data_IF_395784345115
#
_entry.id   IF_395784345115
#
_cell.length_a   1.000
_cell.length_b   1.000
_cell.length_c   1.000
_cell.angle_alpha   90.00
_cell.angle_beta   90.00
_cell.angle_gamma   90.00
#
_symmetry.space_group_name_H-M   'P 1'
#
loop_
_entity.id
_entity.type
_entity.pdbx_description
1 polymer ?
#
# COMPACT_ATOMS: atom_id res chain seq x y z
N UNK A 1 -27.70 -5.36 30.81
CA UNK A 1 -27.90 -6.61 29.54
C UNK A 1 -27.58 -5.43 28.18
N UNK A 2 -29.41 -4.98 28.22
CA UNK A 2 -29.44 -4.28 27.31
C UNK A 2 -28.86 -2.50 26.73
N UNK A 3 -28.07 -2.27 28.03
CA UNK A 3 -27.55 -0.93 27.76
C UNK A 3 -26.30 -1.23 27.21
N UNK A 4 -25.41 -2.14 27.39
CA UNK A 4 -24.00 -3.08 26.18
C UNK A 4 -24.29 -3.35 25.02
N UNK A 5 -25.74 -3.70 24.68
CA UNK A 5 -26.28 -4.05 23.41
C UNK A 5 -26.23 -2.47 23.01
N UNK A 6 -26.87 -1.89 23.47
CA UNK A 6 -27.19 -0.45 22.35
C UNK A 6 -25.84 0.18 22.40
N UNK A 7 -24.85 0.98 23.33
CA UNK A 7 -23.58 1.07 23.37
C UNK A 7 -22.87 0.38 22.15
N UNK A 8 -22.52 -1.15 22.01
CA UNK A 8 -22.01 -1.64 20.68
C UNK A 8 -22.71 -1.08 18.99
N UNK A 9 -23.87 -1.20 19.46
CA UNK A 9 -25.02 -1.11 18.07
C UNK A 9 -24.56 0.92 17.63
N UNK A 10 -24.44 1.60 18.44
CA UNK A 10 -24.33 2.75 18.48
C UNK A 10 -22.77 2.93 18.14
N UNK A 11 -21.72 2.63 18.35
CA UNK A 11 -20.18 2.29 18.14
C UNK A 11 -20.04 2.00 16.67
N UNK A 12 -20.91 0.68 16.36
CA UNK A 12 -21.10 -0.04 14.75
C UNK A 12 -21.29 0.56 13.77
N UNK A 13 -22.58 1.03 14.05
CA UNK A 13 -23.07 2.48 13.17
C UNK A 13 -22.66 3.95 13.19
N UNK A 14 -22.11 4.03 14.36
CA UNK A 14 -21.32 5.52 13.93
C UNK A 14 -20.00 4.85 12.81
N UNK A 15 -19.41 4.00 12.81
CA UNK A 15 -18.19 3.64 12.25
C UNK A 15 -18.77 3.12 11.15
N UNK A 16 -19.83 2.65 10.78
CA UNK A 16 -21.02 2.30 9.20
C UNK A 16 -21.14 3.73 8.45
N UNK A 17 -21.64 4.61 9.50
CA UNK A 17 -22.05 6.02 8.92
C UNK A 17 -20.57 6.60 8.65
N UNK A 18 -19.67 6.93 9.62
CA UNK A 18 -18.44 7.69 9.33
C UNK A 18 -18.05 7.38 8.30
N UNK A 19 -17.97 5.93 7.39
CA UNK A 19 -17.18 5.22 6.45
C UNK A 19 -18.35 5.83 5.05
N UNK A 20 -19.41 5.58 5.22
CA UNK A 20 -20.34 6.56 4.07
C UNK A 20 -20.33 8.08 4.43
N UNK A 21 -19.76 8.78 5.13
CA UNK A 21 -19.73 10.24 5.20
C UNK A 21 -18.87 10.85 4.94
N UNK A 22 -17.36 10.32 4.13
CA UNK A 22 -15.95 10.87 3.80
C UNK A 22 -15.97 10.24 2.52
N UNK A 23 -17.04 9.83 1.92
CA UNK A 23 -17.40 9.74 0.37
C UNK A 23 -17.35 11.57 -0.08
N UNK A 24 -16.95 12.27 -0.38
CA UNK A 24 -17.25 13.23 -1.36
C UNK A 24 -17.94 12.98 -2.92
N UNK A 25 -19.35 13.24 -3.26
CA UNK A 25 -20.30 12.90 -4.19
C UNK A 25 -19.44 13.11 -5.51
N UNK A 26 -18.60 12.21 -5.74
CA UNK A 26 -17.61 11.52 -6.84
C UNK A 26 -16.75 10.40 -7.08
N UNK A 27 -16.50 9.61 -5.81
CA UNK A 27 -16.02 8.52 -5.59
C UNK A 27 -16.59 7.43 -6.14
N UNK A 28 -16.77 6.25 -6.91
CA UNK A 28 -17.75 5.63 -7.35
C UNK A 28 -17.54 3.98 -6.52
N UNK A 29 -16.72 3.71 -6.22
CA UNK A 29 -16.23 2.51 -5.46
C UNK A 29 -16.83 2.47 -3.94
N UNK A 30 -17.17 1.53 -4.02
CA UNK A 30 -17.56 1.24 -1.90
C UNK A 30 -16.29 0.46 -1.44
N UNK A 31 -15.90 0.07 -0.37
CA UNK A 31 -14.83 -0.55 0.29
C UNK A 31 -14.58 -1.97 -0.28
N UNK A 32 -16.03 -2.19 0.17
CA UNK A 32 -16.26 -3.92 -0.02
C UNK A 32 -15.71 -4.13 -2.06
N UNK A 33 -16.47 -3.35 -2.81
CA UNK A 33 -16.39 -3.65 -4.78
C UNK A 33 -14.70 -3.66 -4.85
N UNK A 34 -13.41 -2.77 -4.21
CA UNK A 34 -12.48 -2.88 -4.13
C UNK A 34 -11.38 -3.94 -3.65
N UNK A 35 -12.28 -4.08 -2.48
CA UNK A 35 -11.31 -5.51 -1.96
C UNK A 35 -11.56 -6.37 -2.54
N UNK A 36 -13.53 -7.26 -3.21
CA UNK A 36 -13.08 -8.43 -4.16
C UNK A 36 -12.30 -7.78 -5.38
N UNK A 37 -12.44 -6.92 -6.32
CA UNK A 37 -11.52 -6.55 -7.25
C UNK A 37 -10.00 -6.81 -7.00
N UNK A 38 -9.46 -6.53 -5.85
CA UNK A 38 -7.90 -6.48 -5.59
C UNK A 38 -7.95 -7.91 -5.15
N UNK A 39 -8.36 -8.61 -4.44
CA UNK A 39 -8.31 -10.16 -4.21
C UNK A 39 -8.20 -11.21 -5.37
N UNK A 40 -8.93 -10.83 -6.80
CA UNK A 40 -8.74 -11.67 -7.80
C UNK A 40 -7.95 -11.13 -8.80
N UNK A 41 -6.91 -9.86 -8.01
CA UNK A 41 -5.77 -10.02 -8.90
C UNK A 41 -5.28 -11.57 -9.08
N UNK A 42 -3.90 -11.91 -10.45
CA UNK A 42 -3.46 -12.84 -10.14
C UNK A 42 -1.98 -12.89 -8.98
N UNK A 43 -2.08 -13.76 -8.32
CA UNK A 43 -0.92 -13.42 -7.27
C UNK A 43 0.24 -12.80 -7.51
N UNK A 44 1.12 -12.51 -6.69
CA UNK A 44 2.90 -11.91 -7.09
C UNK A 44 3.35 -13.82 -6.89
N UNK A 45 4.07 -14.05 -7.83
CA UNK A 45 4.99 -15.45 -8.12
C UNK A 45 5.67 -15.67 -6.94
N UNK A 46 5.95 -14.93 -5.86
CA UNK A 46 6.94 -15.16 -4.20
C UNK A 46 7.82 -16.52 -4.38
N UNK A 47 8.44 -16.23 -6.21
CA UNK A 47 9.82 -17.29 -6.24
C UNK A 47 11.15 -16.78 -5.33
N UNK A 48 11.43 -15.39 -5.01
CA UNK A 48 12.46 -14.89 -4.00
C UNK A 48 12.29 -14.73 -2.27
N UNK A 49 13.09 -15.24 -1.90
CA UNK A 49 12.84 -14.99 -0.93
C UNK A 49 13.84 -14.03 -0.04
N UNK A 50 14.83 -13.58 -0.99
CA UNK A 50 15.67 -12.33 -0.82
C UNK A 50 15.05 -10.78 -1.02
N UNK A 51 13.99 -11.15 -1.35
CA UNK A 51 12.85 -9.80 -1.39
C UNK A 51 11.62 -9.57 -0.70
N UNK A 52 11.86 -10.60 0.16
CA UNK A 52 10.68 -10.34 1.19
C UNK A 52 9.60 -10.31 0.82
N UNK A 53 9.05 -11.35 -0.43
CA UNK A 53 7.85 -10.96 -1.42
C UNK A 53 6.82 -11.35 -0.49
N UNK A 54 5.85 -10.89 -0.05
CA UNK A 54 4.66 -11.09 0.00
C UNK A 54 3.30 -10.10 -0.03
N UNK A 55 2.57 -11.38 -0.96
CA UNK A 55 1.12 -10.51 -1.33
C UNK A 55 1.00 -10.22 -0.35
N UNK A 56 -0.05 -8.53 -0.61
CA UNK A 56 -0.47 -8.07 0.55
C UNK A 56 -2.30 -8.30 -0.01
N UNK A 57 -2.88 -8.41 0.68
CA UNK A 57 -4.29 -9.23 0.99
C UNK A 57 -5.31 -8.06 0.39
N UNK A 58 -6.03 -8.08 -0.19
CA UNK A 58 -6.80 -7.31 -0.67
C UNK A 58 -7.52 -6.27 0.21
N UNK A 59 -7.80 -6.87 1.32
CA UNK A 59 -8.37 -6.49 2.47
C UNK A 59 -7.85 -5.18 3.06
N UNK A 60 -6.52 -5.44 3.26
CA UNK A 60 -5.57 -4.49 3.45
C UNK A 60 -4.94 -3.41 2.76
N UNK A 61 -4.68 -3.74 1.01
CA UNK A 61 -4.87 -3.07 0.37
C UNK A 61 -6.24 -2.46 -0.22
N UNK A 62 -7.32 -2.59 0.01
CA UNK A 62 -8.02 -2.11 0.06
C UNK A 62 -8.58 -0.96 0.99
N UNK A 63 -8.13 -0.89 2.45
CA UNK A 63 -8.54 -0.21 3.57
C UNK A 63 -7.29 0.50 3.14
N UNK A 64 -6.12 0.87 2.96
CA UNK A 64 -5.14 1.49 3.15
C UNK A 64 -5.45 2.22 1.53
N UNK A 65 -6.00 2.14 0.67
CA UNK A 65 -6.41 2.93 -0.62
C UNK A 65 -7.47 3.79 -0.18
N UNK A 66 -8.27 3.16 0.65
CA UNK A 66 -9.05 3.88 0.99
C UNK A 66 -8.90 4.74 2.36
N UNK A 67 -7.71 4.58 3.32
CA UNK A 67 -6.85 5.53 3.77
C UNK A 67 -6.53 7.15 3.22
N UNK A 68 -6.27 6.29 1.92
CA UNK A 68 -5.62 7.94 1.30
C UNK A 68 -6.38 8.46 0.45
N UNK A 69 -7.52 7.76 -0.06
CA UNK A 69 -8.85 8.45 -0.24
C UNK A 69 -9.23 10.00 0.60
N UNK A 70 -9.57 9.24 1.97
CA UNK A 70 -10.12 10.09 2.83
C UNK A 70 -9.34 10.99 3.16
N UNK A 71 -7.96 11.15 3.12
CA UNK A 71 -7.32 12.59 3.02
C UNK A 71 -7.08 13.18 1.85
N UNK A 72 -7.94 12.37 1.26
CA UNK A 72 -7.60 13.55 -0.08
C UNK A 72 -6.59 13.91 -0.83
N UNK A 73 -5.67 13.08 -0.49
CA UNK A 73 -3.87 12.62 -1.45
C UNK A 73 -4.41 12.37 -2.68
N UNK A 74 -5.45 11.54 -3.24
CA UNK A 74 -5.69 11.14 -4.56
C UNK A 74 -7.08 11.80 -5.16
N UNK A 75 -6.59 12.40 -6.72
CA UNK A 75 -7.58 13.18 -7.23
C UNK A 75 -7.11 11.92 -8.74
N UNK A 76 -8.25 13.15 -9.44
CA UNK A 76 -8.43 12.27 -10.86
C UNK A 76 -7.31 12.62 -11.69
N UNK A 77 -6.64 13.69 -11.56
CA UNK A 77 -5.23 13.75 -12.24
C UNK A 77 -3.98 13.61 -11.23
N UNK A 78 -4.18 13.05 -10.24
CA UNK A 78 -2.02 12.56 -9.89
C UNK A 78 -1.84 11.19 -10.70
N UNK A 79 -0.98 11.55 -10.80
CA UNK A 79 -0.18 10.48 -11.13
C UNK A 79 0.78 10.14 -9.90
N UNK A 80 0.87 8.64 -9.83
CA UNK A 80 0.73 7.96 -8.50
C UNK A 80 2.12 7.19 -8.98
N UNK A 81 3.01 6.80 -7.90
CA UNK A 81 4.32 5.87 -7.75
C UNK A 81 4.00 4.62 -6.80
N UNK A 82 3.92 3.75 -7.29
CA UNK A 82 4.04 2.16 -6.99
C UNK A 82 5.33 1.90 -6.62
N UNK A 83 6.14 1.85 -5.30
CA UNK A 83 7.61 1.86 -5.28
C UNK A 83 7.52 0.01 -4.55
N UNK A 84 8.43 -0.79 -5.70
CA UNK A 84 8.12 -2.54 -5.20
C UNK A 84 6.74 -3.05 -5.53
N UNK A 85 6.15 -2.61 -6.59
CA UNK A 85 4.95 -2.62 -7.04
C UNK A 85 4.55 -4.52 -7.25
N UNK A 86 5.05 -5.39 -6.76
CA UNK A 86 4.84 -6.41 -7.08
C UNK A 86 4.21 -7.08 -7.80
N UNK A 87 2.94 -7.66 -7.74
CA UNK A 87 1.70 -7.79 -8.62
C UNK A 87 0.97 -6.67 -8.98
N UNK A 88 1.24 -5.17 -8.87
CA UNK A 88 0.67 -3.88 -8.96
C UNK A 88 -0.91 -3.60 -7.65
N UNK A 89 -1.06 -4.58 -7.01
CA UNK A 89 -2.44 -4.36 -6.33
C UNK A 89 -2.42 -2.90 -5.60
N UNK A 90 -1.28 -2.43 -5.21
CA UNK A 90 -1.54 -0.96 -4.32
C UNK A 90 -1.66 -0.31 -5.72
N UNK A 91 -1.23 0.02 -6.78
CA UNK A 91 -1.11 0.94 -7.99
C UNK A 91 -2.28 1.02 -8.27
N UNK A 92 -2.81 -0.36 -8.75
CA UNK A 92 -4.21 -1.08 -9.41
C UNK A 92 -5.33 -0.37 -8.24
N UNK A 93 -5.25 -0.27 -7.19
CA UNK A 93 -5.89 0.34 -6.22
C UNK A 93 -6.35 1.67 -6.45
N UNK A 94 -4.95 2.27 -6.51
CA UNK A 94 -4.96 4.04 -7.11
C UNK A 94 -5.59 4.15 -8.29
N UNK A 95 -5.72 3.60 -9.21
CA UNK A 95 -6.19 4.00 -10.84
C UNK A 95 -7.57 3.09 -10.54
N UNK A 96 -8.10 1.99 -9.75
CA UNK A 96 -9.54 1.82 -9.68
C UNK A 96 -10.34 3.48 -8.73
N UNK A 97 -9.83 3.61 -7.93
CA UNK A 97 -10.11 4.66 -6.97
C UNK A 97 -10.28 5.78 -8.05
N UNK A 98 -9.36 6.40 -8.45
CA UNK A 98 -9.62 7.50 -9.86
C UNK A 98 -7.95 8.20 -10.14
N UNK A 99 -7.10 7.69 -9.41
CA UNK A 99 -5.67 8.17 -9.91
C UNK A 99 -5.59 8.11 -11.77
N UNK A 100 -4.59 9.08 -12.68
CA UNK A 100 -4.66 9.58 -13.74
C UNK A 100 -3.92 8.39 -14.00
N UNK A 101 -3.09 8.26 -13.97
CA UNK A 101 -1.74 7.41 -13.85
C UNK A 101 -0.70 6.71 -12.52
N UNK A 102 -0.09 5.31 -12.98
CA UNK A 102 0.59 4.61 -11.51
C UNK A 102 1.53 4.63 -12.76
N UNK A 103 2.84 5.13 -11.86
CA UNK A 103 4.20 3.88 -12.37
C UNK A 103 4.20 3.05 -11.40
N UNK A 104 4.84 2.12 -11.64
CA UNK A 104 5.38 0.98 -11.58
C UNK A 104 6.24 0.72 -11.05
N UNK A 105 7.19 0.55 -10.12
CA UNK A 105 8.74 0.26 -10.16
C UNK A 105 8.48 -1.05 -9.79
N UNK A 106 9.48 -1.91 -10.30
CA UNK A 106 9.80 -4.04 -9.91
C UNK A 106 10.60 -4.12 -10.50
N UNK A 107 11.83 -4.84 -9.42
CA UNK A 107 12.86 -5.18 -9.94
C UNK A 107 12.53 -6.83 -10.37
N UNK A 108 11.74 -7.61 -10.18
CA UNK A 108 11.10 -9.17 -10.58
C UNK A 108 10.51 -8.85 -11.58
N UNK A 109 11.62 -9.61 -12.81
CA UNK A 109 10.48 -9.26 -14.29
C UNK A 109 9.51 -10.16 -13.89
N UNK A 110 9.22 -11.35 -13.03
CA UNK A 110 8.19 -12.38 -13.02
C UNK A 110 7.00 -11.74 -12.67
N UNK A 111 7.21 -10.52 -11.54
CA UNK A 111 6.50 -9.71 -11.07
C UNK A 111 5.76 -8.93 -11.99
N UNK A 112 6.73 -8.55 -12.96
CA UNK A 112 5.91 -7.14 -14.29
C UNK A 112 5.24 -8.32 -14.59
N UNK A 113 5.60 -9.27 -15.18
CA UNK A 113 4.52 -9.86 -16.19
C UNK A 113 3.43 -9.76 -15.49
N UNK A 114 2.79 -10.51 -14.35
CA UNK A 114 1.76 -10.46 -13.45
C UNK A 114 1.34 -9.51 -13.25
N UNK A 115 2.05 -8.10 -13.36
CA UNK A 115 1.00 -6.96 -13.37
C UNK A 115 1.15 -5.95 -14.44
N UNK A 116 1.58 -6.55 -15.60
CA UNK A 116 0.92 -6.45 -16.86
C UNK A 116 -0.32 -7.11 -17.27
N UNK A 117 -0.21 -8.53 -16.96
CA UNK A 117 -1.44 -9.31 -17.09
C UNK A 117 -2.70 -8.80 -16.39
N UNK A 118 -2.73 -8.42 -14.84
CA UNK A 118 -3.25 -7.66 -13.88
C UNK A 118 -4.23 -6.34 -14.45
N UNK A 119 -2.97 -5.43 -15.29
CA UNK A 119 -3.48 -4.12 -15.61
C UNK A 119 -4.15 -4.52 -16.96
N UNK A 120 -4.19 -5.24 -17.60
CA UNK A 120 -5.02 -6.12 -18.79
C UNK A 120 -6.51 -6.64 -18.29
N UNK A 121 -6.21 -8.01 -17.30
CA UNK A 121 -7.77 -8.45 -16.63
C UNK A 121 -8.60 -6.98 -16.18
N UNK A 122 -8.30 -6.10 -15.38
CA UNK A 122 -9.01 -4.86 -14.92
C UNK A 122 -9.25 -3.96 -16.17
N UNK A 123 -8.50 -3.82 -17.07
CA UNK A 123 -9.23 -2.71 -18.19
C UNK A 123 -7.75 -1.56 -18.14
N UNK A 124 -6.99 -1.56 -17.47
CA UNK A 124 -6.13 -0.12 -17.24
C UNK A 124 -4.79 0.11 -17.37
N UNK A 125 -4.48 -0.79 -18.66
CA UNK A 125 -2.94 -0.87 -19.83
C UNK A 125 -2.76 0.28 -19.93
N UNK A 126 -3.79 1.67 -20.46
CA UNK A 126 -3.41 2.63 -20.74
C UNK A 126 -3.25 3.44 -19.36
N UNK A 127 -3.27 3.28 -18.20
CA UNK A 127 -3.55 3.94 -16.86
C UNK A 127 -1.61 3.78 -16.18
N UNK A 128 -1.67 2.27 -16.72
CA UNK A 128 -0.27 2.18 -16.14
C UNK A 128 1.13 2.02 -17.09
N UNK A 129 2.00 2.55 -15.82
CA UNK A 129 3.43 2.59 -16.76
C UNK A 129 4.65 1.37 -16.35
N UNK A 130 4.85 0.24 -16.41
CA UNK A 130 5.79 -0.43 -15.92
C UNK A 130 7.22 -0.11 -15.85
N UNK A 131 8.43 -0.08 -14.82
CA UNK A 131 9.64 0.01 -15.00
C UNK A 131 10.45 -0.90 -14.31
N UNK A 132 10.89 -1.91 -15.10
CA UNK A 132 11.57 -3.13 -14.92
C UNK A 132 12.79 -2.78 -14.21
N UNK A 133 12.81 -1.77 -12.88
CA UNK A 133 14.58 -1.79 -12.21
C UNK A 133 14.36 -1.82 -10.78
N UNK A 134 15.69 -2.01 -10.52
CA UNK A 134 15.85 -2.25 -9.20
C UNK A 134 15.87 -0.75 -8.36
N UNK A 135 15.15 -0.38 -7.19
CA UNK A 135 15.36 0.95 -6.90
C UNK A 135 16.40 1.13 -5.93
N UNK A 136 16.96 2.42 -6.97
CA UNK A 136 18.42 2.72 -6.10
C UNK A 136 18.38 4.62 -6.18
N UNK A 137 19.94 4.47 -5.25
CA UNK A 137 19.82 6.14 -5.86
C UNK A 137 19.89 7.06 -7.16
N UNK A 138 19.89 6.51 -8.31
CA UNK A 138 19.62 6.85 -9.45
C UNK A 138 18.26 6.93 -10.13
N UNK A 139 17.66 6.13 -9.29
CA UNK A 139 15.78 6.16 -9.40
C UNK A 139 15.41 7.55 -9.80
N UNK A 140 15.01 8.16 -11.25
CA UNK A 140 14.26 9.25 -11.31
C UNK A 140 12.85 9.14 -12.20
N UNK A 141 12.04 9.65 -10.90
CA UNK A 141 10.85 9.61 -10.87
C UNK A 141 10.10 10.95 -10.88
N UNK A 142 9.81 11.51 -12.32
CA UNK A 142 9.48 12.93 -12.61
C UNK A 142 7.91 12.72 -12.22
N UNK A 143 7.65 14.24 -11.83
CA UNK A 143 5.82 14.23 -12.00
C UNK A 143 4.87 13.38 -11.71
N UNK A 144 5.51 12.69 -10.04
CA UNK A 144 4.77 12.17 -9.03
C UNK A 144 3.77 13.29 -8.37
N UNK A 145 2.58 12.83 -7.74
CA UNK A 145 1.96 13.77 -6.80
C UNK A 145 1.96 12.96 -5.77
N UNK A 146 2.16 11.82 -5.52
CA UNK A 146 1.68 10.43 -4.82
C UNK A 146 2.44 9.27 -4.91
N UNK A 147 3.07 9.14 -3.70
CA UNK A 147 3.94 7.82 -3.64
C UNK A 147 3.60 7.07 -2.65
N UNK A 148 2.85 5.56 -3.12
CA UNK A 148 2.84 4.83 -2.44
C UNK A 148 3.87 3.21 -2.59
N UNK A 149 4.03 2.67 -1.30
CA UNK A 149 4.76 1.60 -0.79
C UNK A 149 4.16 0.46 0.18
N UNK A 150 4.71 -0.40 -0.38
CA UNK A 150 5.07 -1.91 0.74
C UNK A 150 6.50 -2.18 1.11
N UNK A 151 7.44 -1.53 1.41
CA UNK A 151 8.61 -1.94 0.97
C UNK A 151 8.98 -3.72 1.66
N UNK A 152 9.89 -4.24 1.42
CA UNK A 152 10.97 -4.80 2.28
C UNK A 152 10.93 -4.87 3.94
N UNK A 153 10.31 -5.49 5.08
CA UNK A 153 10.39 -4.78 6.17
C UNK A 153 12.05 -5.24 6.65
N UNK A 154 12.79 -5.85 6.38
CA UNK A 154 14.09 -5.89 6.31
C UNK A 154 14.16 -6.95 7.59
N UNK A 155 13.36 -8.15 7.40
CA UNK A 155 13.34 -9.28 8.67
C UNK A 155 15.02 -10.18 7.60
N UNK A 156 14.82 -10.07 6.46
CA UNK A 156 15.76 -10.75 5.81
C UNK A 156 17.20 -10.16 5.46
N UNK A 157 16.98 -9.57 5.26
CA UNK A 157 18.10 -8.22 4.99
C UNK A 157 17.90 -7.00 5.51
N UNK A 158 18.65 -6.42 6.81
CA UNK A 158 18.51 -5.26 7.28
C UNK A 158 18.91 -3.87 6.77
N UNK A 159 17.72 -3.22 7.03
CA UNK A 159 17.65 -1.90 6.09
C UNK A 159 17.16 -1.90 4.38
N UNK A 160 16.54 -3.17 4.26
CA UNK A 160 16.13 -3.20 3.03
C UNK A 160 14.82 -2.20 2.30
N UNK A 161 14.04 -1.66 3.27
CA UNK A 161 13.44 -0.45 3.25
C UNK A 161 14.61 0.74 2.84
N UNK A 162 15.80 0.99 3.31
CA UNK A 162 15.85 2.57 3.03
C UNK A 162 16.18 3.04 1.58
N UNK A 163 16.26 1.95 0.79
CA UNK A 163 16.12 2.68 -0.63
C UNK A 163 14.48 3.66 -0.95
N UNK A 164 13.92 2.67 -0.29
CA UNK A 164 12.61 3.33 -0.73
C UNK A 164 12.05 4.62 0.23
N UNK A 165 12.80 4.07 1.23
CA UNK A 165 12.80 5.45 2.22
C UNK A 165 13.59 6.91 1.47
N UNK A 166 14.51 6.82 0.80
CA UNK A 166 15.56 7.63 0.42
C UNK A 166 14.62 8.09 -0.53
N UNK A 167 13.97 7.39 -1.53
CA UNK A 167 13.36 7.47 -2.97
C UNK A 167 11.90 8.56 -2.05
N UNK A 168 11.45 8.14 -1.30
CA UNK A 168 10.31 9.36 -0.89
C UNK A 168 10.99 10.37 -0.46
N UNK A 169 11.94 10.56 0.14
CA UNK A 169 12.72 12.05 0.82
C UNK A 169 13.20 12.29 -1.10
N UNK A 170 14.14 11.56 -1.75
CA UNK A 170 13.72 12.38 -3.05
C UNK A 170 12.88 13.24 -3.90
N UNK A 171 11.80 12.05 -3.64
CA UNK A 171 10.59 12.78 -4.89
C UNK A 171 9.67 13.75 -4.06
N UNK A 172 9.77 14.09 -2.48
CA UNK A 172 9.68 14.85 -2.46
C UNK A 172 8.14 15.43 -2.08
N UNK A 173 7.25 14.04 -2.29
CA UNK A 173 5.75 14.49 -2.37
C UNK A 173 4.79 13.57 -1.04
N UNK A 174 3.79 14.14 -1.14
CA UNK A 174 3.03 12.80 0.11
C UNK A 174 2.96 11.69 -0.23
N UNK A 175 3.25 10.80 1.25
CA UNK A 175 3.50 10.03 0.30
C UNK A 175 3.20 8.45 1.42
N UNK A 176 2.36 7.82 1.30
CA UNK A 176 2.16 6.52 2.03
C UNK A 176 2.44 5.36 1.65
N UNK A 177 3.04 4.54 3.22
CA UNK A 177 3.66 3.32 3.01
C UNK A 177 3.10 2.46 3.80
N UNK A 178 2.95 1.00 3.74
CA UNK A 178 2.67 -0.16 4.76
C UNK A 178 4.66 -0.34 5.38
N UNK A 179 4.59 -1.12 7.12
CA UNK A 179 5.55 -1.39 7.70
C UNK A 179 4.81 -2.14 8.75
N UNK A 180 6.17 -2.60 9.03
CA UNK A 180 5.36 -3.54 10.58
C UNK A 180 5.38 -2.36 11.29
N UNK A 181 4.22 -2.83 12.46
CA UNK A 181 4.04 -2.21 13.27
C UNK A 181 4.75 -1.65 14.99
N UNK A 182 5.71 -2.99 14.60
CA UNK A 182 6.46 -2.69 15.50
C UNK A 182 7.96 -2.06 15.04
N UNK A 183 7.81 -1.16 14.08
CA UNK A 183 8.76 -0.43 13.33
C UNK A 183 9.31 0.74 13.92
N UNK A 184 9.99 0.70 14.39
CA UNK A 184 10.40 2.23 15.61
C UNK A 184 11.36 3.05 14.47
N UNK A 185 11.74 2.63 13.69
CA UNK A 185 12.85 4.10 12.54
C UNK A 185 11.95 5.14 12.16
N UNK A 186 11.21 4.66 11.47
CA UNK A 186 9.87 5.04 10.15
C UNK A 186 9.77 6.91 10.89
N UNK A 187 9.23 7.49 11.87
CA UNK A 187 9.11 7.93 12.47
C UNK A 187 10.57 9.32 12.26
N UNK A 188 11.58 8.57 13.30
CA UNK A 188 12.14 9.25 13.72
C UNK A 188 13.43 9.47 12.08
N UNK A 189 13.39 8.62 10.92
CA UNK A 189 14.06 8.48 9.65
C UNK A 189 13.16 9.82 9.09
N UNK A 190 11.72 10.31 9.05
CA UNK A 190 11.70 11.42 8.44
C UNK A 190 11.65 12.80 9.35
N UNK A 191 11.15 12.49 10.44
CA UNK A 191 11.44 13.55 11.62
C UNK A 191 12.27 14.40 11.82
N UNK A 192 13.71 13.80 11.70
CA UNK A 192 15.27 14.41 11.36
C UNK A 192 15.70 14.54 10.24
N UNK A 193 14.67 14.86 9.12
CA UNK A 193 14.54 15.08 7.82
C UNK A 193 13.68 16.69 7.29
N UNK A 194 13.20 16.56 8.60
CA UNK A 194 11.59 18.16 8.55
C UNK A 194 10.92 17.41 7.61
N UNK A 195 10.27 16.08 7.70
CA UNK A 195 9.41 15.77 7.70
C UNK A 195 7.98 15.50 8.71
N UNK A 196 6.91 15.60 8.36
CA UNK A 196 5.73 15.11 9.26
C UNK A 196 5.71 13.08 9.15
N UNK A 197 5.39 12.54 9.65
CA UNK A 197 5.51 10.99 10.12
C UNK A 197 4.07 10.51 11.09
N UNK A 198 2.95 10.17 10.38
CA UNK A 198 1.61 9.82 11.04
C UNK A 198 1.11 8.36 11.01
N UNK A 199 1.43 7.71 11.64
CA UNK A 199 1.02 6.66 11.78
C UNK A 199 -0.74 6.64 12.29
N UNK A 200 -1.21 6.28 10.99
CA UNK A 200 -3.11 6.54 10.63
C UNK A 200 -3.85 5.11 11.08
N UNK A 201 -3.36 3.89 11.04
CA UNK A 201 -3.81 2.69 11.21
C UNK A 201 -3.09 1.69 11.13
N UNK A 202 -3.83 0.63 11.98
CA UNK A 202 -3.38 -1.21 12.10
C UNK A 202 -3.88 -2.00 11.61
N UNK A 203 -3.82 -3.30 11.01
CA UNK A 203 -4.22 -4.57 10.42
C UNK A 203 -3.46 -5.68 10.80
N UNK A 204 -3.76 -6.45 11.20
CA UNK A 204 -3.82 -7.69 11.49
C UNK A 204 -3.03 -8.47 10.30
N UNK A 205 -1.67 -8.87 9.65
CA UNK A 205 -1.16 -9.53 8.96
C UNK A 205 -0.99 -10.65 8.89
N UNK A 206 -1.18 -11.97 8.10
CA UNK A 206 -0.72 -13.14 8.15
C UNK A 206 -0.38 -13.70 7.67
N UNK A 207 1.23 -14.03 8.05
CA UNK A 207 2.63 -14.27 7.19
C UNK A 207 2.53 -15.43 6.19
N UNK A 208 2.74 -15.85 5.38
CA UNK A 208 2.60 -16.98 4.12
C UNK A 208 3.98 -18.09 5.31
N UNK A 209 3.14 -19.33 5.42
CA UNK A 209 3.93 -20.42 5.85
C UNK A 209 5.43 -20.51 5.87
N UNK A 210 5.88 -20.41 4.44
CA UNK A 210 7.17 -20.14 3.82
C UNK A 210 8.70 -19.87 4.59
N UNK A 211 8.17 -18.97 5.85
CA UNK A 211 9.25 -17.89 6.45
C UNK A 211 8.69 -18.41 7.88
N UNK A 212 8.22 -19.35 8.07
CA UNK A 212 8.81 -20.26 9.30
C UNK A 212 9.58 -21.19 9.11
N UNK A 213 10.89 -20.58 9.83
CA UNK A 213 12.03 -21.95 9.96
C UNK A 213 11.32 -22.49 11.34
N UNK A 214 10.75 -24.06 11.06
CA UNK A 214 10.43 -24.48 11.77
C UNK A 214 8.65 -24.44 12.29
N UNK A 215 7.68 -24.94 12.61
CA UNK A 215 6.31 -25.38 12.66
C UNK A 215 5.20 -24.54 12.30
N UNK A 216 4.10 -25.81 12.01
CA UNK A 216 2.65 -25.00 11.10
C UNK A 216 1.61 -23.82 11.87
N UNK A 217 2.24 -22.96 12.99
CA UNK A 217 1.40 -22.12 13.14
C UNK A 217 2.31 -20.69 12.16
N UNK A 218 0.67 -20.27 11.87
CA UNK A 218 0.33 -18.90 11.23
C UNK A 218 0.86 -17.65 12.15
N UNK A 219 2.13 -17.72 11.20
CA UNK A 219 2.47 -16.31 12.39
C UNK A 219 1.98 -15.15 12.36
N UNK A 220 1.15 -14.15 13.18
CA UNK A 220 0.39 -12.63 12.89
C UNK A 220 1.36 -12.38 12.83
N UNK A 221 1.62 -10.90 12.07
CA UNK A 221 2.08 -9.80 12.57
C UNK A 221 1.25 -8.73 11.88
N UNK A 222 1.06 -7.77 12.87
CA UNK A 222 0.81 -6.70 12.61
C UNK A 222 1.26 -5.59 11.48
N UNK A 223 0.62 -5.11 10.42
CA UNK A 223 0.68 -4.10 9.91
C UNK A 223 0.35 -2.43 9.94
N UNK A 224 1.31 -1.89 9.85
CA UNK A 224 1.06 -0.13 10.11
C UNK A 224 1.40 0.49 8.91
N UNK A 225 -0.02 1.49 9.16
CA UNK A 225 0.56 2.66 7.93
C UNK A 225 0.36 3.92 7.69
N UNK A 226 1.41 4.37 7.54
CA UNK A 226 2.35 5.98 7.77
C UNK A 226 1.70 6.40 6.89
N UNK A 227 0.91 8.12 6.75
CA UNK A 227 1.33 8.99 6.20
C UNK A 227 2.66 10.52 6.11
N UNK A 228 3.09 10.37 5.28
CA UNK A 228 4.61 11.22 5.02
C UNK A 228 4.32 12.31 4.41
N UNK A 229 4.02 13.49 4.95
CA UNK A 229 4.37 14.73 4.14
C UNK A 229 5.65 15.24 4.63
N UNK A 230 6.26 16.41 3.00
CA UNK A 230 6.79 17.17 3.49
C UNK A 230 6.39 18.38 4.02
N UNK A 231 7.18 19.30 5.11
CA UNK A 231 6.77 20.75 5.74
C UNK A 231 6.88 21.54 5.10
#
# INVERSE_FOLDING_TARGET
>A
MELFRNQIICLIVISIKVIDMYYPLGYPMRLRHLAITLSKLEAHPCENVDFEQYSTDGNIASQFISSIVSFGDISPDSVVADLGAGNGILGIGALKVGAKKCIFLEVDKKACEILHNNLLSVGLTESGVIINELLDSETELSKVDLVICNPPWGRQKEKADRPFLNQIIKNGVVSHLMHSSHSTHIQPFFESRNWTAEKYGELDFILPANFSHHREEKAYTKVAFWRLSPN
#
